data_IF_832498459461
#
_entry.id   IF_832498459461
#
_cell.length_a   1.000
_cell.length_b   1.000
_cell.length_c   1.000
_cell.angle_alpha   90.00
_cell.angle_beta   90.00
_cell.angle_gamma   90.00
#
_symmetry.space_group_name_H-M   'P 1'
#
loop_
_entity.id
_entity.type
_entity.pdbx_description
1 polymer ?
#
# COMPACT_ATOMS: atom_id res chain seq x y z
N UNK A 1 13.41 -26.93 -4.86
CA UNK A 1 14.18 -28.31 -6.21
C UNK A 1 12.45 -28.98 -6.47
N UNK A 2 12.48 -28.56 -8.01
CA UNK A 2 11.44 -29.28 -8.09
C UNK A 2 12.08 -30.46 -8.55
N UNK A 3 11.26 -31.89 -8.06
CA UNK A 3 11.60 -33.59 -8.36
C UNK A 3 11.20 -33.77 -9.40
N UNK A 4 11.13 -34.53 -10.20
CA UNK A 4 10.05 -35.51 -10.96
C UNK A 4 10.58 -35.50 -13.02
N UNK A 5 12.38 -34.58 -13.01
CA UNK A 5 12.30 -34.93 -14.69
C UNK A 5 13.06 -36.09 -14.75
N UNK A 6 13.15 -37.11 -14.57
CA UNK A 6 13.00 -38.54 -14.78
C UNK A 6 14.25 -38.80 -15.95
N UNK A 7 13.49 -38.46 -17.29
CA UNK A 7 14.31 -38.25 -18.49
C UNK A 7 13.60 -37.65 -19.19
N UNK A 8 14.02 -36.61 -20.15
CA UNK A 8 13.84 -35.69 -21.28
C UNK A 8 14.32 -36.35 -22.70
N UNK A 9 13.67 -36.93 -23.65
CA UNK A 9 13.77 -37.49 -24.77
C UNK A 9 14.50 -36.23 -25.94
N UNK A 10 15.35 -36.61 -26.48
CA UNK A 10 15.87 -35.87 -27.56
C UNK A 10 14.86 -34.85 -28.16
N UNK A 11 14.93 -33.56 -28.16
CA UNK A 11 13.82 -32.87 -29.47
C UNK A 11 12.37 -32.28 -28.41
N UNK A 12 12.34 -32.99 -27.07
CA UNK A 12 11.02 -32.98 -26.37
C UNK A 12 11.23 -31.62 -25.60
N UNK A 13 10.33 -31.28 -25.58
CA UNK A 13 10.29 -30.14 -24.36
C UNK A 13 9.65 -29.85 -22.96
N UNK A 14 9.66 -29.39 -21.83
CA UNK A 14 9.08 -29.72 -20.65
C UNK A 14 8.96 -28.07 -20.05
N UNK A 15 8.06 -27.56 -19.90
CA UNK A 15 7.58 -26.49 -18.85
C UNK A 15 7.43 -26.41 -17.85
N UNK A 16 8.36 -25.70 -17.09
CA UNK A 16 8.03 -25.93 -15.85
C UNK A 16 7.81 -24.88 -14.68
N UNK A 17 6.70 -24.44 -14.23
CA UNK A 17 6.15 -23.08 -13.53
C UNK A 17 6.73 -23.56 -11.84
N UNK A 18 7.08 -22.36 -11.73
CA UNK A 18 7.64 -22.27 -10.53
C UNK A 18 7.04 -20.98 -9.87
N UNK A 19 5.80 -20.95 -8.74
CA UNK A 19 5.38 -19.85 -8.15
C UNK A 19 5.84 -19.69 -6.93
N UNK A 20 6.52 -18.14 -7.05
CA UNK A 20 7.51 -17.90 -5.78
C UNK A 20 6.54 -16.62 -5.39
N UNK A 21 5.92 -17.01 -4.02
CA UNK A 21 5.29 -16.39 -3.54
C UNK A 21 5.75 -15.20 -2.87
N UNK A 22 5.97 -13.66 -2.89
CA UNK A 22 6.30 -12.35 -2.41
C UNK A 22 5.19 -12.11 -1.38
N UNK A 23 5.61 -12.05 0.10
CA UNK A 23 4.81 -11.65 0.80
C UNK A 23 4.88 -10.04 0.98
N UNK A 24 3.82 -9.44 1.50
CA UNK A 24 3.83 -8.10 0.85
C UNK A 24 3.73 -7.81 2.34
N UNK A 25 4.48 -6.49 1.97
CA UNK A 25 4.45 -5.29 3.68
C UNK A 25 3.14 -5.47 4.17
N UNK A 26 3.31 -5.17 5.69
CA UNK A 26 4.90 -5.46 6.56
C UNK A 26 5.32 -6.88 7.17
N UNK A 27 5.18 -8.14 6.38
CA UNK A 27 5.23 -9.18 6.51
C UNK A 27 6.82 -9.42 5.96
N UNK A 28 7.13 -8.84 5.21
CA UNK A 28 8.90 -8.49 4.61
C UNK A 28 9.46 -7.50 5.47
N UNK A 29 10.51 -7.96 6.46
CA UNK A 29 11.02 -6.61 6.87
C UNK A 29 12.57 -6.29 6.00
N UNK A 30 11.96 -5.40 4.91
CA UNK A 30 12.74 -4.81 3.89
C UNK A 30 14.50 -4.21 4.10
N UNK A 31 14.74 -3.60 6.13
CA UNK A 31 15.41 -3.13 6.11
C UNK A 31 16.60 -3.68 6.35
N UNK A 32 16.88 -5.11 5.74
CA UNK A 32 17.50 -6.18 5.81
C UNK A 32 18.44 -5.93 4.13
N UNK A 33 17.53 -5.68 3.11
CA UNK A 33 18.04 -5.68 1.83
C UNK A 33 18.46 -4.57 1.26
N UNK A 34 19.54 -4.57 1.33
CA UNK A 34 20.48 -3.42 1.25
C UNK A 34 20.77 -2.89 -0.16
N UNK A 35 20.14 -3.87 -1.34
CA UNK A 35 19.92 -3.70 -2.80
C UNK A 35 18.39 -3.82 -2.75
N UNK A 36 17.87 -2.72 -4.28
CA UNK A 36 16.69 -2.44 -4.87
C UNK A 36 16.07 -3.62 -5.53
N UNK A 37 17.35 -4.26 -5.99
CA UNK A 37 17.00 -5.13 -6.57
C UNK A 37 16.85 -6.89 -5.97
N UNK A 38 16.17 -7.75 -6.75
CA UNK A 38 16.04 -9.35 -6.63
C UNK A 38 16.04 -9.84 -7.54
N UNK A 39 17.69 -10.88 -7.47
CA UNK A 39 18.21 -11.89 -9.14
C UNK A 39 17.26 -13.13 -8.49
N UNK A 40 16.83 -13.38 -9.77
CA UNK A 40 16.36 -15.01 -9.59
C UNK A 40 17.24 -15.65 -10.87
N UNK A 41 17.91 -16.72 -10.41
CA UNK A 41 18.57 -17.25 -11.61
C UNK A 41 18.15 -19.43 -10.98
N UNK A 42 17.70 -19.68 -12.19
CA UNK A 42 17.28 -21.22 -12.01
C UNK A 42 18.42 -21.99 -12.62
N UNK A 43 18.64 -22.93 -11.83
CA UNK A 43 19.85 -23.90 -12.30
C UNK A 43 19.13 -25.56 -12.77
N UNK A 44 19.53 -26.03 -13.59
CA UNK A 44 18.88 -26.90 -14.20
C UNK A 44 19.91 -28.17 -14.20
N UNK A 45 19.99 -29.09 -13.07
CA UNK A 45 21.32 -30.38 -12.84
C UNK A 45 20.77 -31.36 -13.87
N UNK A 46 22.01 -31.81 -14.59
CA UNK A 46 21.73 -33.34 -15.25
C UNK A 46 22.93 -34.46 -15.68
N UNK A 47 22.26 -35.46 -16.02
CA UNK A 47 23.33 -36.34 -15.95
C UNK A 47 23.33 -36.58 -17.17
N UNK A 48 24.69 -36.73 -18.06
CA UNK A 48 24.87 -37.05 -19.45
C UNK A 48 26.29 -38.12 -19.74
N UNK A 49 25.63 -39.19 -19.76
CA UNK A 49 26.51 -40.53 -19.17
C UNK A 49 26.91 -40.83 -17.94
N UNK A 50 27.53 -40.44 -17.67
CA UNK A 50 28.60 -40.78 -16.04
C UNK A 50 28.53 -39.29 -15.48
N UNK A 51 29.02 -38.24 -16.52
CA UNK A 51 28.81 -36.70 -16.21
C UNK A 51 27.74 -36.00 -15.59
N UNK A 52 27.77 -35.41 -14.33
CA UNK A 52 27.14 -34.29 -13.85
C UNK A 52 27.33 -33.08 -14.62
N UNK A 53 26.28 -32.45 -15.24
CA UNK A 53 26.08 -31.09 -15.79
C UNK A 53 25.20 -29.96 -14.91
N UNK A 54 25.25 -28.34 -14.97
CA UNK A 54 24.72 -27.95 -14.70
C UNK A 54 24.62 -26.77 -15.75
N UNK A 55 23.22 -26.30 -16.28
CA UNK A 55 22.89 -25.03 -16.71
C UNK A 55 22.36 -23.87 -15.97
N UNK A 56 22.54 -22.75 -16.18
CA UNK A 56 21.97 -21.91 -15.28
C UNK A 56 20.75 -21.04 -16.49
N UNK A 57 20.06 -20.37 -15.79
CA UNK A 57 19.03 -19.53 -16.79
C UNK A 57 20.20 -18.12 -17.07
N UNK A 58 19.76 -17.40 -17.76
CA UNK A 58 19.70 -15.75 -17.52
C UNK A 58 19.43 -15.24 -16.26
N UNK A 59 19.79 -14.22 -15.70
CA UNK A 59 19.41 -14.08 -14.38
C UNK A 59 18.16 -13.02 -14.70
N UNK A 60 16.65 -12.99 -14.12
CA UNK A 60 15.93 -12.30 -13.87
C UNK A 60 15.95 -11.17 -12.85
N UNK A 61 16.33 -9.88 -13.23
CA UNK A 61 16.30 -8.75 -12.18
C UNK A 61 15.21 -8.09 -12.25
N UNK A 62 14.45 -7.67 -11.06
CA UNK A 62 13.26 -7.34 -10.24
C UNK A 62 14.23 -6.19 -9.56
N UNK A 63 13.53 -5.28 -9.63
CA UNK A 63 13.40 -3.56 -8.77
C UNK A 63 12.21 -4.36 -7.68
N UNK A 64 12.41 -3.70 -6.65
CA UNK A 64 11.58 -3.41 -5.63
C UNK A 64 11.24 -2.01 -5.31
N UNK A 65 9.84 -2.32 -5.35
CA UNK A 65 9.32 -0.59 -5.46
C UNK A 65 9.11 -0.73 -3.29
N UNK A 66 8.58 0.67 -3.19
CA UNK A 66 9.21 1.12 -1.44
C UNK A 66 7.63 0.15 -1.01
N UNK A 67 7.14 -0.26 0.36
CA UNK A 67 6.75 -0.78 1.22
C UNK A 67 5.58 0.37 1.53
N UNK A 68 5.34 1.23 1.16
CA UNK A 68 3.82 2.64 1.17
C UNK A 68 3.05 1.07 1.80
N UNK A 69 2.57 1.97 2.74
CA UNK A 69 1.03 1.20 2.97
C UNK A 69 -0.41 2.35 3.85
N UNK A 70 -1.08 1.98 3.86
CA UNK A 70 -2.26 3.24 4.35
C UNK A 70 -3.05 2.24 5.58
N UNK A 71 -3.08 2.71 6.76
CA UNK A 71 -4.40 2.38 7.63
C UNK A 71 -5.07 3.59 7.71
N UNK A 72 -7.07 2.92 7.63
CA UNK A 72 -7.68 3.99 8.49
C UNK A 72 -8.27 3.70 9.78
N UNK A 73 -8.18 4.82 10.12
CA UNK A 73 -9.17 3.97 11.60
C UNK A 73 -9.87 5.46 12.31
N UNK A 74 -10.78 4.83 12.96
CA UNK A 74 -12.03 5.86 12.55
C UNK A 74 -12.80 5.55 14.30
N UNK A 75 -13.04 6.66 15.40
CA UNK A 75 -13.04 6.49 16.49
C UNK A 75 -14.41 7.53 16.79
N UNK A 76 -14.76 6.29 17.59
CA UNK A 76 -16.90 7.37 16.93
C UNK A 76 -16.82 7.55 18.75
N UNK A 77 -17.31 8.91 18.88
CA UNK A 77 -17.65 9.03 20.00
C UNK A 77 -19.04 9.95 20.66
N UNK A 78 -20.29 9.92 21.40
CA UNK A 78 -21.11 11.02 21.73
C UNK A 78 -20.94 12.12 22.42
N UNK A 79 -21.11 12.89 21.56
CA UNK A 79 -20.70 14.55 22.46
C UNK A 79 -22.09 15.46 22.42
N UNK A 80 -22.84 15.31 23.84
CA UNK A 80 -24.32 15.81 23.45
C UNK A 80 -25.43 15.48 22.46
N UNK A 81 -25.53 13.93 22.14
CA UNK A 81 -26.34 13.65 21.49
C UNK A 81 -26.04 13.71 19.52
N UNK A 82 -24.87 14.03 19.67
CA UNK A 82 -24.34 13.83 18.19
C UNK A 82 -23.20 12.84 17.86
N UNK A 83 -23.04 12.50 17.12
CA UNK A 83 -22.47 11.30 16.48
C UNK A 83 -20.97 12.48 15.98
N UNK A 84 -19.75 11.81 16.90
CA UNK A 84 -18.51 12.09 16.28
C UNK A 84 -17.55 11.24 15.85
N UNK A 85 -17.01 11.30 15.09
CA UNK A 85 -15.97 10.62 14.14
C UNK A 85 -14.66 11.64 14.17
N UNK A 86 -13.43 10.77 15.15
CA UNK A 86 -11.98 10.71 14.54
C UNK A 86 -11.44 9.97 13.89
N UNK A 87 -11.23 10.51 12.76
CA UNK A 87 -10.67 9.65 11.53
C UNK A 87 -9.17 9.56 11.51
N UNK A 88 -8.69 9.17 11.29
CA UNK A 88 -6.87 9.21 11.44
C UNK A 88 -6.38 8.27 10.05
N UNK A 89 -5.81 8.82 8.93
CA UNK A 89 -5.39 8.03 8.17
C UNK A 89 -3.65 7.95 8.52
N UNK A 90 -3.05 6.64 8.36
CA UNK A 90 -1.97 6.50 8.52
C UNK A 90 -0.78 5.95 7.22
N UNK A 91 0.00 6.60 7.10
CA UNK A 91 0.95 6.45 6.34
C UNK A 91 2.11 5.18 6.93
N UNK A 92 2.26 4.75 6.64
CA UNK A 92 3.81 3.55 7.01
C UNK A 92 4.37 3.95 5.39
N UNK A 93 5.70 3.52 5.86
CA UNK A 93 6.81 3.49 4.65
C UNK A 93 8.28 3.37 5.30
N UNK A 94 8.85 2.24 5.36
CA UNK A 94 9.94 2.22 5.92
C UNK A 94 11.59 2.10 4.81
N UNK A 95 11.18 1.50 3.55
CA UNK A 95 12.04 1.29 2.60
C UNK A 95 12.48 2.50 1.83
N UNK A 96 11.89 2.89 1.17
CA UNK A 96 12.03 3.82 -0.25
C UNK A 96 12.09 5.65 0.58
N UNK A 97 12.09 6.38 -0.12
CA UNK A 97 12.17 7.28 0.35
C UNK A 97 10.65 7.62 -1.30
N UNK A 98 9.55 8.71 -0.65
CA UNK A 98 8.18 8.94 -1.27
C UNK A 98 8.35 10.48 -1.80
N UNK A 99 7.92 10.62 -3.11
CA UNK A 99 7.31 11.96 -3.55
C UNK A 99 6.35 12.17 -4.18
N UNK A 100 5.38 13.28 -4.09
CA UNK A 100 4.14 13.55 -4.60
C UNK A 100 3.06 12.70 -4.42
N UNK A 101 3.40 12.46 -3.05
CA UNK A 101 1.89 11.60 -2.19
C UNK A 101 1.07 12.56 -1.97
N UNK A 102 -0.09 11.77 -2.60
CA UNK A 102 -1.52 12.27 -2.70
C UNK A 102 -2.99 11.82 -1.98
N UNK A 103 -3.23 11.98 -1.29
CA UNK A 103 -4.58 10.86 -0.89
C UNK A 103 -5.84 11.76 -0.51
N UNK A 104 -6.52 11.34 -1.54
CA UNK A 104 -7.85 12.07 -1.58
C UNK A 104 -9.48 11.06 -1.17
N UNK A 105 -9.90 11.73 -0.48
CA UNK A 105 -11.36 10.57 -0.16
C UNK A 105 -12.73 11.56 -0.47
N UNK A 106 -13.74 11.26 -0.48
CA UNK A 106 -14.96 12.11 -0.14
C UNK A 106 -15.95 11.75 1.05
N UNK A 107 -16.23 13.01 1.43
CA UNK A 107 -17.01 12.87 2.68
C UNK A 107 -18.72 12.88 2.31
N UNK A 108 -19.21 11.95 2.65
CA UNK A 108 -20.79 12.34 2.75
C UNK A 108 -21.98 12.08 3.72
N UNK A 109 -23.08 12.73 3.15
CA UNK A 109 -24.40 13.07 4.25
C UNK A 109 -24.47 14.66 5.15
N UNK A 110 -25.10 14.73 5.68
CA UNK A 110 -25.11 15.77 6.41
C UNK A 110 -24.32 16.00 7.64
N UNK A 111 -22.60 16.32 7.16
CA UNK A 111 -21.64 16.57 7.99
C UNK A 111 -21.31 17.76 8.48
N UNK A 112 -20.85 18.00 9.86
CA UNK A 112 -19.83 19.20 9.67
C UNK A 112 -18.20 18.54 10.03
N UNK A 113 -17.29 19.14 8.63
CA UNK A 113 -16.19 19.02 9.14
C UNK A 113 -15.16 20.05 9.96
N UNK A 114 -14.91 19.23 11.46
CA UNK A 114 -14.34 20.70 12.27
C UNK A 114 -12.75 20.88 11.91
N UNK A 115 -12.47 22.09 10.97
CA UNK A 115 -11.44 22.42 10.80
C UNK A 115 -10.76 22.46 11.75
N UNK A 116 -10.37 23.12 13.25
CA UNK A 116 -9.16 23.21 14.19
C UNK A 116 -9.08 21.93 14.34
N UNK A 117 -9.81 20.61 14.05
CA UNK A 117 -9.21 19.36 14.44
C UNK A 117 -8.58 18.63 13.43
N UNK A 118 -8.72 19.55 12.38
CA UNK A 118 -7.66 18.82 11.61
C UNK A 118 -5.80 19.03 11.70
N UNK A 119 -5.54 18.04 11.52
CA UNK A 119 -3.90 18.00 11.83
C UNK A 119 -3.25 17.01 11.22
N UNK A 120 -1.71 17.34 10.99
CA UNK A 120 -1.19 16.42 10.13
C UNK A 120 0.78 17.27 10.46
N UNK A 121 1.89 16.49 10.55
CA UNK A 121 3.08 16.49 10.67
C UNK A 121 3.71 16.84 9.22
N UNK A 122 3.21 16.85 9.03
CA UNK A 122 4.00 17.19 7.04
C UNK A 122 2.68 17.07 5.98
N UNK A 123 3.04 18.13 4.88
CA UNK A 123 2.21 18.61 3.98
C UNK A 123 0.74 19.31 4.07
N UNK A 124 0.13 19.54 3.27
CA UNK A 124 -0.95 20.24 3.48
C UNK A 124 -2.19 19.54 2.97
N UNK A 125 -3.29 19.60 3.99
CA UNK A 125 -4.78 18.71 4.05
C UNK A 125 -5.63 19.71 3.98
N UNK A 126 -6.55 19.85 3.07
CA UNK A 126 -7.68 20.44 2.75
C UNK A 126 -9.15 19.89 2.81
N UNK A 127 -10.08 20.58 2.99
CA UNK A 127 -11.57 20.27 2.96
C UNK A 127 -12.31 21.08 2.00
N UNK A 128 -12.60 20.60 1.07
CA UNK A 128 -13.55 21.21 0.18
C UNK A 128 -15.08 20.72 0.50
N UNK A 129 -15.66 21.83 0.88
CA UNK A 129 -17.37 21.67 1.41
C UNK A 129 -17.85 21.19 0.12
N UNK A 130 -17.87 21.96 -0.76
CA UNK A 130 -18.44 21.61 -2.18
C UNK A 130 -18.00 20.56 -2.79
N UNK A 131 -18.71 19.42 -2.78
CA UNK A 131 -18.52 18.02 -3.35
C UNK A 131 -17.91 17.25 -2.06
N UNK A 132 -17.86 18.02 -0.98
CA UNK A 132 -17.19 16.80 0.16
C UNK A 132 -15.60 16.28 0.22
N UNK A 133 -14.88 17.02 -0.57
CA UNK A 133 -13.44 16.26 -0.60
C UNK A 133 -12.77 16.75 0.07
N UNK A 134 -11.78 15.82 1.08
CA UNK A 134 -10.41 15.93 1.79
C UNK A 134 -9.53 15.26 0.56
N UNK A 135 -8.67 16.27 0.63
CA UNK A 135 -7.32 16.05 -0.02
C UNK A 135 -5.79 16.34 0.94
N UNK A 136 -5.09 15.58 0.92
CA UNK A 136 -3.51 15.61 1.71
C UNK A 136 -3.02 15.39 0.68
N UNK A 137 -1.61 16.35 0.54
CA UNK A 137 -0.54 16.49 -0.64
C UNK A 137 0.38 16.43 0.68
N UNK A 138 1.32 15.87 0.43
CA UNK A 138 2.62 16.01 0.48
C UNK A 138 3.64 15.68 -0.40
N UNK A 139 4.46 16.53 -0.57
CA UNK A 139 5.99 16.95 -1.42
C UNK A 139 6.48 15.55 -1.11
N UNK A 140 7.39 15.32 0.01
CA UNK A 140 8.12 14.34 0.19
C UNK A 140 8.31 13.87 1.19
N UNK A 141 8.27 12.29 1.43
CA UNK A 141 8.06 11.59 2.86
C UNK A 141 10.40 10.74 2.68
N UNK A 142 10.53 11.38 3.45
CA UNK A 142 12.46 10.88 3.91
C UNK A 142 11.96 8.95 4.24
N UNK A 143 13.24 7.98 3.91
CA UNK A 143 12.89 7.20 4.82
C UNK A 143 13.37 6.89 6.21
N UNK A 144 13.88 7.83 6.57
CA UNK A 144 13.34 8.62 8.27
C UNK A 144 12.47 8.80 8.59
N UNK A 145 11.39 8.51 8.33
CA UNK A 145 9.83 9.03 8.59
C UNK A 145 9.26 7.62 8.26
N UNK A 146 9.55 7.15 9.51
CA UNK A 146 8.50 5.61 9.39
C UNK A 146 7.00 5.83 9.07
N UNK A 147 6.75 6.61 10.01
CA UNK A 147 4.72 6.77 10.14
C UNK A 147 4.19 7.86 10.26
N UNK A 148 3.51 8.22 8.86
CA UNK A 148 2.81 9.87 8.94
C UNK A 148 1.23 9.50 9.02
N UNK A 149 0.76 10.01 10.56
CA UNK A 149 -1.18 10.60 10.29
C UNK A 149 -1.52 11.92 9.67
N UNK A 150 -2.73 11.82 9.40
CA UNK A 150 -3.36 12.97 9.31
C UNK A 150 -4.75 12.77 10.08
N UNK A 151 -5.09 12.93 11.29
CA UNK A 151 -6.24 13.36 12.32
C UNK A 151 -7.00 14.25 11.40
N UNK A 152 -8.56 13.78 11.71
CA UNK A 152 -9.90 15.02 11.20
C UNK A 152 -10.80 14.62 11.86
N UNK A 153 -11.61 15.50 11.94
CA UNK A 153 -13.11 15.34 12.85
C UNK A 153 -14.42 15.66 11.81
N UNK A 154 -15.39 14.70 12.08
CA UNK A 154 -16.39 14.97 11.67
C UNK A 154 -17.71 14.72 12.64
N UNK A 155 -18.49 15.28 12.38
CA UNK A 155 -19.58 15.83 13.34
C UNK A 155 -20.70 15.51 12.48
N UNK A 156 -21.68 14.26 12.57
CA UNK A 156 -22.63 13.93 12.25
C UNK A 156 -24.06 14.77 12.68
N UNK A 157 -24.75 15.40 11.69
CA UNK A 157 -25.61 16.13 11.71
C UNK A 157 -27.37 15.84 12.02
N UNK A 158 -27.52 14.68 10.79
CA UNK A 158 -28.55 14.08 10.45
C UNK A 158 -28.34 12.34 10.92
N UNK A 159 -29.27 11.68 10.68
CA UNK A 159 -29.15 10.27 10.93
C UNK A 159 -29.85 9.52 9.32
N UNK A 160 -29.69 9.76 8.73
CA UNK A 160 -30.05 9.25 7.75
C UNK A 160 -29.59 7.69 7.65
N UNK A 161 -30.98 7.03 7.82
CA UNK A 161 -31.17 5.45 7.93
C UNK A 161 -30.77 4.83 6.54
N UNK A 162 -30.54 5.53 5.55
CA UNK A 162 -30.28 4.93 3.94
C UNK A 162 -28.96 5.16 3.74
N UNK A 163 -28.12 5.96 4.43
CA UNK A 163 -26.53 6.45 4.62
C UNK A 163 -25.91 5.38 5.22
N UNK A 164 -25.28 4.23 4.62
CA UNK A 164 -24.14 3.42 4.97
C UNK A 164 -22.80 3.91 5.09
N UNK A 165 -22.17 5.29 4.57
CA UNK A 165 -20.99 4.90 4.39
C UNK A 165 -20.83 6.71 4.59
N UNK A 166 -19.96 6.87 5.33
CA UNK A 166 -19.38 8.15 6.17
C UNK A 166 -18.45 8.98 5.16
N UNK A 167 -17.29 8.20 5.12
CA UNK A 167 -15.87 8.09 4.01
C UNK A 167 -15.30 7.71 3.10
N UNK A 168 -15.41 8.10 1.86
CA UNK A 168 -14.98 6.95 0.72
C UNK A 168 -14.05 6.34 0.84
N UNK A 169 -13.73 5.11 -0.06
CA UNK A 169 -12.39 4.61 -0.12
C UNK A 169 -11.33 5.65 -0.34
N UNK A 170 -10.26 5.92 0.56
CA UNK A 170 -9.00 6.58 0.28
C UNK A 170 -8.28 5.89 -0.78
N UNK A 171 -7.89 6.82 -2.17
CA UNK A 171 -7.55 6.95 -3.04
C UNK A 171 -5.80 7.51 -2.70
N UNK A 172 -4.79 6.78 -2.59
CA UNK A 172 -3.54 7.25 -2.51
C UNK A 172 -2.48 7.01 -4.12
N UNK A 173 -1.72 7.90 -4.23
CA UNK A 173 -0.81 7.87 -5.10
C UNK A 173 0.33 8.06 -4.84
N UNK A 174 1.56 8.04 -4.56
CA UNK A 174 2.59 8.35 -4.30
C UNK A 174 4.02 7.74 -5.56
N UNK A 175 4.77 8.41 -5.56
CA UNK A 175 5.96 8.32 -6.64
C UNK A 175 7.08 7.50 -5.82
N UNK A 176 7.77 6.54 -5.96
CA UNK A 176 9.20 5.99 -5.08
C UNK A 176 9.77 6.72 -6.07
N UNK A 177 11.41 7.23 -4.68
CA UNK A 177 12.04 8.14 -4.92
C UNK A 177 13.08 7.51 -6.01
N UNK A 178 13.53 6.13 -5.26
CA UNK A 178 14.46 5.07 -6.32
C UNK A 178 14.42 4.43 -7.29
N UNK A 179 12.98 4.33 -7.70
CA UNK A 179 12.53 3.09 -8.65
C UNK A 179 12.26 4.50 -9.95
N UNK A 180 11.35 5.65 -9.25
CA UNK A 180 10.17 6.42 -9.89
C UNK A 180 9.13 5.97 -10.89
N UNK A 181 8.42 4.94 -10.02
CA UNK A 181 7.59 4.16 -10.31
C UNK A 181 6.07 4.71 -9.48
N UNK A 182 5.72 4.68 -10.27
CA UNK A 182 4.09 5.13 -9.31
C UNK A 182 3.33 4.14 -8.32
N UNK A 183 3.30 4.84 -7.24
CA UNK A 183 2.40 3.70 -6.47
C UNK A 183 1.10 3.96 -6.23
N UNK A 184 0.20 3.05 -6.41
CA UNK A 184 -0.95 3.47 -6.03
C UNK A 184 -1.79 2.24 -5.23
N UNK A 185 -2.60 2.82 -3.64
CA UNK A 185 -2.94 2.50 -2.99
C UNK A 185 -4.39 2.66 -3.24
N UNK A 186 -5.15 2.01 -2.43
CA UNK A 186 -6.39 2.18 -1.40
C UNK A 186 -7.12 2.30 -0.43
N UNK A 187 -7.16 2.87 0.11
CA UNK A 187 -7.12 2.43 1.92
C UNK A 187 -8.92 2.15 1.76
N UNK A 188 -8.94 1.66 3.04
CA UNK A 188 -10.59 1.05 3.49
C UNK A 188 -11.47 2.60 3.77
N UNK A 189 -12.84 2.45 3.23
CA UNK A 189 -13.90 3.30 3.90
C UNK A 189 -14.24 3.28 5.44
N UNK A 190 -14.63 4.71 5.67
CA UNK A 190 -15.47 4.68 7.03
C UNK A 190 -16.42 4.37 7.16
N UNK A 191 -17.18 3.14 7.29
CA UNK A 191 -18.71 2.49 7.34
C UNK A 191 -19.57 3.32 8.42
N UNK A 192 -20.88 3.66 8.15
CA UNK A 192 -21.73 3.82 9.56
C UNK A 192 -22.33 2.61 9.97
N UNK A 193 -22.26 2.45 11.32
CA UNK A 193 -22.87 0.93 12.07
C UNK A 193 -24.39 1.65 12.26
N UNK A 194 -25.21 0.88 11.62
CA UNK A 194 -26.84 1.19 11.94
C UNK A 194 -27.05 1.22 13.41
#
# INVERSE_FOLDING_TARGET
>A
TVRGLASIAPGQEVTIEIAIPIQQAPAIDLTNFSEHTLTLVSELGYTEGDAKKTIASQPLVMTLNSDLSLDIRDEVSDQGGKEVHTIVWVLNNTFHALKNIKLVATVYGDTTFVEEALVTPAGTATFKADGGILEWNIADMPNSVDVLPLQFVLIRNDKNPTQTQLVSKVELRATDAVTNEEIILVGDEVVLVP
#
